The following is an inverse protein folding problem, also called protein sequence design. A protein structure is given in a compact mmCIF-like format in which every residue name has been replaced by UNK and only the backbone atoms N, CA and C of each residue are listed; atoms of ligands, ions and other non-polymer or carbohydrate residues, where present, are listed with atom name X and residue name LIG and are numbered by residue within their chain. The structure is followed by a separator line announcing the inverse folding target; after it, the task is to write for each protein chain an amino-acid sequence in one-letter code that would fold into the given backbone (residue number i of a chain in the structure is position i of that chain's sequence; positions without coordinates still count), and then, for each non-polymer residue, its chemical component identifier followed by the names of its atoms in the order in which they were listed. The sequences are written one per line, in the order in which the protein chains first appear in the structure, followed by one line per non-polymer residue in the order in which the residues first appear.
data_IF_535367367350
#
_entry.id   IF_535367367350
#
_cell.length_a   1.000
_cell.length_b   1.000
_cell.length_c   1.000
_cell.angle_alpha   90.00
_cell.angle_beta   90.00
_cell.angle_gamma   90.00
#
_symmetry.space_group_name_H-M   'P 1'
#
loop_
_entity.id
_entity.type
_entity.pdbx_description
1 polymer ?
#
# COMPACT_ATOMS: atom_id res chain seq x y z
N UNK A 1 -29.45 -3.72 -5.53
CA UNK A 1 -28.87 -2.48 -5.51
C UNK A 1 -27.66 -2.31 -6.29
N UNK A 2 -27.75 -1.76 -7.47
CA UNK A 2 -26.82 -1.94 -7.92
C UNK A 2 -25.58 0.06 -7.23
N UNK A 3 -24.57 -0.76 -6.72
CA UNK A 3 -23.75 0.16 -6.44
C UNK A 3 -23.06 0.51 -8.37
N UNK A 4 -23.38 1.56 -8.88
CA UNK A 4 -22.78 2.82 -9.73
C UNK A 4 -22.07 3.15 -8.78
N UNK A 5 -20.67 2.18 -8.77
CA UNK A 5 -19.49 2.86 -8.70
C UNK A 5 -19.25 4.15 -9.58
N UNK A 6 -19.01 5.46 -8.90
CA UNK A 6 -18.80 6.69 -9.57
C UNK A 6 -17.74 6.45 -10.74
N UNK A 7 -17.93 6.58 -11.85
CA UNK A 7 -16.98 6.32 -12.86
C UNK A 7 -16.56 7.89 -13.22
N UNK A 8 -15.46 7.99 -11.96
CA UNK A 8 -14.68 9.34 -12.35
C UNK A 8 -14.30 9.17 -13.29
N UNK A 9 -13.58 10.53 -14.26
CA UNK A 9 -12.90 11.01 -15.99
C UNK A 9 -11.84 10.89 -15.02
N UNK A 10 -10.68 10.63 -15.77
CA UNK A 10 -9.20 10.75 -15.77
C UNK A 10 -8.77 11.81 -15.20
N UNK A 11 -9.96 12.96 -15.33
CA UNK A 11 -9.30 14.47 -14.67
C UNK A 11 -9.83 14.19 -13.40
N UNK A 12 -11.15 13.94 -13.29
CA UNK A 12 -11.29 13.82 -11.50
C UNK A 12 -10.67 12.41 -10.74
N UNK A 13 -10.04 11.62 -11.45
CA UNK A 13 -8.98 10.86 -10.50
C UNK A 13 -7.66 11.93 -10.44
N UNK A 14 -6.97 12.39 -11.63
CA UNK A 14 -6.23 13.10 -10.82
C UNK A 14 -5.98 14.26 -9.51
N UNK A 15 -7.28 14.66 -9.95
CA UNK A 15 -7.55 15.81 -8.74
C UNK A 15 -7.72 15.12 -7.45
N UNK A 16 -8.22 14.09 -7.19
CA UNK A 16 -8.69 12.97 -6.44
C UNK A 16 -7.80 12.35 -5.35
N UNK A 17 -6.31 12.46 -6.68
CA UNK A 17 -5.37 12.00 -6.45
C UNK A 17 -4.27 12.86 -5.77
N UNK A 18 -4.66 14.33 -6.10
CA UNK A 18 -3.69 15.67 -5.96
C UNK A 18 -4.66 15.68 -4.09
N UNK A 19 -5.49 15.66 -4.21
CA UNK A 19 -5.88 16.21 -3.09
C UNK A 19 -5.95 15.06 -1.62
N UNK A 20 -5.63 13.53 -2.28
CA UNK A 20 -5.23 12.64 -0.96
C UNK A 20 -3.84 12.58 -0.64
N UNK A 21 -2.98 13.42 -1.34
CA UNK A 21 -1.41 13.46 -0.99
C UNK A 21 -0.80 14.84 0.25
N UNK A 22 -0.77 14.70 0.92
CA UNK A 22 -0.41 15.72 1.82
C UNK A 22 1.49 15.17 2.52
N UNK A 23 1.53 16.54 3.35
CA UNK A 23 3.05 16.61 3.94
C UNK A 23 4.01 16.53 3.30
N UNK A 24 5.16 16.06 3.46
CA UNK A 24 6.09 16.21 2.48
C UNK A 24 6.54 15.95 1.17
N UNK A 25 5.49 14.09 1.19
CA UNK A 25 5.26 13.79 -0.13
C UNK A 25 4.40 14.71 -1.14
N UNK A 26 3.36 15.14 -1.13
CA UNK A 26 3.28 16.49 -1.90
C UNK A 26 4.08 17.61 -1.92
N UNK A 27 4.78 17.90 -1.23
CA UNK A 27 5.38 19.18 -1.53
C UNK A 27 7.19 18.27 -2.84
N UNK A 28 7.56 17.44 -2.61
CA UNK A 28 8.56 16.96 -3.44
C UNK A 28 7.88 16.40 -4.78
N UNK A 29 6.65 16.17 -4.53
CA UNK A 29 5.79 15.90 -6.17
C UNK A 29 5.25 16.52 -6.73
N UNK A 30 5.05 18.32 -6.37
CA UNK A 30 4.58 19.16 -6.53
C UNK A 30 4.48 19.05 -8.35
N UNK A 31 5.62 19.16 -8.93
CA UNK A 31 5.52 19.15 -9.95
C UNK A 31 4.77 18.03 -11.19
N UNK A 32 5.16 16.64 -10.53
CA UNK A 32 4.26 15.80 -10.94
C UNK A 32 3.04 15.53 -10.94
N UNK A 33 2.71 16.08 -9.93
CA UNK A 33 1.10 16.67 -9.45
C UNK A 33 0.59 17.58 -10.41
N UNK A 34 1.30 18.44 -10.60
CA UNK A 34 0.98 20.13 -11.77
C UNK A 34 1.12 19.71 -13.50
N UNK A 35 1.96 18.61 -13.48
CA UNK A 35 2.26 18.32 -15.03
C UNK A 35 1.69 16.81 -15.50
N UNK A 36 1.04 16.18 -14.91
CA UNK A 36 0.57 14.83 -15.11
C UNK A 36 -0.74 14.74 -15.16
N UNK A 37 -1.38 14.16 -16.82
CA UNK A 37 -2.58 14.13 -16.68
C UNK A 37 -3.34 12.61 -16.90
N UNK A 38 -2.39 11.68 -16.18
CA UNK A 38 -2.62 10.24 -16.22
C UNK A 38 -2.11 9.73 -14.68
N UNK A 39 -3.65 9.19 -14.41
CA UNK A 39 -3.57 9.00 -12.71
C UNK A 39 -3.18 7.47 -12.79
N UNK A 40 -2.59 7.11 -13.75
CA UNK A 40 -2.42 5.37 -12.88
C UNK A 40 -0.76 5.71 -13.39
N UNK A 41 -0.50 6.58 -14.28
CA UNK A 41 1.22 6.69 -14.30
C UNK A 41 1.57 8.02 -13.16
N UNK A 42 1.03 8.88 -12.72
CA UNK A 42 1.30 8.98 -10.96
C UNK A 42 1.26 8.04 -9.79
N UNK A 43 -0.07 7.21 -9.89
CA UNK A 43 0.45 6.51 -8.90
C UNK A 43 1.26 5.17 -9.20
N UNK A 44 2.10 4.92 -10.07
CA UNK A 44 3.01 4.00 -10.38
C UNK A 44 4.31 4.41 -9.67
N UNK A 45 4.10 5.76 -10.24
CA UNK A 45 5.64 6.42 -10.11
C UNK A 45 5.37 6.67 -8.26
N UNK A 46 4.34 7.11 -7.50
CA UNK A 46 4.78 7.30 -6.26
C UNK A 46 4.43 5.81 -5.62
N UNK A 47 4.03 4.63 -5.93
CA UNK A 47 4.25 3.89 -5.47
C UNK A 47 5.77 3.04 -5.90
N UNK A 48 6.39 3.27 -6.83
CA UNK A 48 8.00 3.60 -7.26
C UNK A 48 8.63 3.87 -5.96
N UNK A 49 8.75 5.56 -5.83
CA UNK A 49 8.89 6.12 -4.87
C UNK A 49 8.92 5.86 -3.25
N UNK A 50 7.71 5.70 -2.66
CA UNK A 50 7.32 5.40 -1.68
C UNK A 50 6.61 4.35 -1.10
N UNK A 51 6.65 3.59 -1.77
CA UNK A 51 6.40 1.77 -1.49
C UNK A 51 7.23 1.73 -0.52
N UNK A 52 7.01 0.82 0.56
CA UNK A 52 8.04 0.48 1.38
C UNK A 52 7.16 -1.03 1.95
N UNK A 53 7.29 -2.18 1.26
CA UNK A 53 6.17 -2.96 1.33
C UNK A 53 7.67 -3.76 2.68
N UNK A 54 9.05 -3.35 2.43
CA UNK A 54 9.24 -4.13 3.32
C UNK A 54 9.09 -3.99 5.26
N UNK A 55 8.65 -2.47 5.44
CA UNK A 55 8.17 -1.75 6.74
C UNK A 55 6.89 -2.22 6.86
N UNK A 56 6.29 -2.83 6.10
CA UNK A 56 5.03 -3.36 6.52
C UNK A 56 5.02 -5.01 7.09
N UNK A 57 6.27 -5.67 6.07
CA UNK A 57 6.24 -6.81 6.49
C UNK A 57 7.12 -6.30 7.89
N UNK A 58 8.15 -5.77 7.87
CA UNK A 58 8.85 -5.73 9.35
C UNK A 58 7.82 -5.50 10.46
N UNK A 59 6.50 -4.42 10.65
CA UNK A 59 6.00 -4.27 11.07
C UNK A 59 4.96 -5.58 11.69
N UNK A 60 4.32 -6.36 10.35
CA UNK A 60 3.56 -7.70 10.51
C UNK A 60 4.01 -8.40 11.26
N UNK A 61 5.17 -8.72 11.21
CA UNK A 61 6.17 -9.71 11.51
C UNK A 61 6.40 -9.34 13.03
N UNK A 62 6.81 -8.56 13.16
CA UNK A 62 6.87 -7.94 14.70
C UNK A 62 5.40 -8.14 15.53
N UNK A 63 4.12 -7.74 15.10
CA UNK A 63 3.17 -8.20 15.57
C UNK A 63 2.60 -9.10 15.89
N UNK A 64 3.45 -10.44 14.68
CA UNK A 64 3.13 -11.81 14.80
C UNK A 64 3.68 -12.40 15.79
N UNK A 65 5.24 -11.98 16.44
CA UNK A 65 6.16 -12.36 17.69
C UNK A 65 5.42 -11.91 18.69
N UNK A 66 4.42 -10.77 18.59
CA UNK A 66 4.58 -10.20 20.29
C UNK A 66 2.80 -11.19 20.24
N UNK A 67 2.42 -12.21 19.23
CA UNK A 67 0.77 -13.20 19.97
C UNK A 67 1.21 -13.37 20.91
N UNK A 68 1.08 -13.47 22.63
CA UNK A 68 0.81 -14.31 22.90
C UNK A 68 0.12 -15.97 23.41
N UNK A 69 -0.03 -16.57 23.72
CA UNK A 69 -0.67 -17.90 24.02
C UNK A 69 -2.07 -17.20 23.58
N UNK A 70 -2.99 -18.19 23.31
CA UNK A 70 -4.54 -18.08 23.11
C UNK A 70 -5.30 -18.81 23.87
N UNK A 71 -5.24 -17.86 24.89
CA UNK A 71 -6.16 -18.28 26.36
C UNK A 71 -7.61 -17.58 25.84
N UNK A 72 -8.16 -17.09 25.09
CA UNK A 72 -9.80 -16.17 24.85
C UNK A 72 -9.84 -16.82 23.53
N UNK A 73 -11.47 -16.13 23.59
CA UNK A 73 -11.87 -15.76 21.86
C UNK A 73 -11.49 -14.49 21.39
N UNK A 74 -11.65 -13.57 22.22
CA UNK A 74 -10.57 -12.32 21.97
C UNK A 74 -9.18 -12.47 21.22
N UNK A 75 -8.27 -13.42 22.28
CA UNK A 75 -6.73 -13.63 21.55
C UNK A 75 -6.69 -14.39 20.31
N UNK A 76 -7.76 -15.16 20.13
CA UNK A 76 -7.77 -16.18 18.74
C UNK A 76 -8.27 -14.99 17.56
N UNK A 77 -9.47 -14.52 18.04
CA UNK A 77 -9.88 -13.35 17.09
C UNK A 77 -8.11 -12.33 16.29
N UNK A 78 -8.09 -11.98 17.74
CA UNK A 78 -6.52 -11.25 17.33
C UNK A 78 -5.21 -11.90 16.59
N UNK A 79 -5.00 -13.38 16.89
CA UNK A 79 -4.00 -14.41 16.45
C UNK A 79 -4.49 -14.50 14.47
N UNK A 80 -6.08 -14.97 14.33
CA UNK A 80 -6.34 -15.27 13.22
C UNK A 80 -6.01 -14.12 12.11
N UNK A 81 -6.70 -12.69 12.71
CA UNK A 81 -6.27 -11.31 12.15
C UNK A 81 -4.84 -11.49 11.87
N UNK A 82 -3.84 -11.14 12.47
CA UNK A 82 -2.68 -11.02 12.43
C UNK A 82 -1.94 -12.26 11.35
N UNK A 83 -2.17 -13.33 11.60
CA UNK A 83 -2.00 -14.22 10.81
C UNK A 83 -2.69 -14.20 8.93
N UNK A 84 -3.80 -14.12 8.79
CA UNK A 84 -4.27 -13.33 7.58
C UNK A 84 -3.62 -12.41 7.32
N UNK A 85 -3.70 -10.95 7.61
CA UNK A 85 -2.35 -9.83 7.41
C UNK A 85 -1.62 -10.51 6.55
N UNK A 86 -0.30 -11.19 7.32
CA UNK A 86 0.41 -11.83 6.94
C UNK A 86 0.64 -12.25 5.56
N UNK A 87 -0.34 -13.24 5.81
CA UNK A 87 -0.77 -14.19 4.64
C UNK A 87 -1.07 -12.95 3.29
N UNK A 88 -1.94 -12.23 3.47
CA UNK A 88 -2.40 -11.78 2.31
C UNK A 88 -1.00 -10.47 1.63
N UNK A 89 -0.60 -9.90 2.85
CA UNK A 89 0.85 -9.20 2.35
C UNK A 89 1.85 -10.04 1.54
N UNK A 90 1.96 -11.48 1.79
CA UNK A 90 3.39 -12.09 1.30
C UNK A 90 2.68 -12.46 -0.37
N UNK A 91 0.81 -12.80 -0.20
CA UNK A 91 0.70 -13.32 -1.50
C UNK A 91 0.17 -12.38 -2.59
N UNK A 92 0.27 -10.44 -1.97
CA UNK A 92 -0.34 -9.66 -3.37
C UNK A 92 0.46 -9.29 -3.85
N UNK A 93 1.51 -8.95 -3.26
CA UNK A 93 2.83 -8.07 -3.63
C UNK A 93 4.31 -8.20 -3.31
N UNK A 94 4.29 -9.22 -2.12
CA UNK A 94 6.05 -9.60 -1.82
C UNK A 94 6.88 -10.26 -2.82
N UNK A 95 6.01 -11.55 -3.22
CA UNK A 95 6.92 -12.13 -4.06
C UNK A 95 7.28 -11.86 -5.03
N UNK A 96 6.65 -10.29 -5.74
CA UNK A 96 7.26 -9.73 -7.29
C UNK A 96 7.91 -8.67 -7.07
N UNK A 97 7.59 -7.95 -5.70
CA UNK A 97 8.55 -6.66 -5.42
C UNK A 97 10.06 -7.43 -5.03
N UNK A 98 10.45 -8.76 -4.26
CA UNK A 98 11.70 -8.83 -3.84
C UNK A 98 12.50 -8.88 -5.09
N UNK A 99 11.72 -9.83 -6.16
CA UNK A 99 12.29 -10.04 -7.37
C UNK A 99 12.84 -9.30 -8.61
N UNK A 100 11.68 -7.79 -8.45
CA UNK A 100 12.00 -6.73 -9.19
C UNK A 100 13.42 -5.96 -8.76
N UNK A 101 13.32 -5.39 -7.23
CA UNK A 101 14.63 -5.32 -6.77
C UNK A 101 15.68 -5.38 -6.53
N UNK A 102 16.37 -6.92 -7.06
CA UNK A 102 17.51 -7.60 -7.33
C UNK A 102 18.45 -7.51 -8.37
N UNK A 103 17.02 -7.14 -9.45
CA UNK A 103 17.54 -6.50 -10.76
C UNK A 103 18.03 -4.68 -10.93
N UNK A 104 18.20 -3.97 -9.54
CA UNK A 104 18.51 -2.70 -9.97
C UNK A 104 19.78 -2.37 -8.79
N UNK A 105 20.04 -3.59 -8.32
CA UNK A 105 20.81 -3.41 -6.99
C UNK A 105 22.71 -3.90 -7.58
N UNK A 106 22.65 -3.93 -9.12
CA UNK A 106 23.86 -4.12 -9.74
C UNK A 106 24.12 -2.80 -10.68
#
# INVERSE_FOLDING_TARGET
MDYKACLFSPEENVLRLNDSLSGEVRKLEEMLLITARNPDKILNILKQKYERPEAIMEELLSKAHQISSVESAKSFINFNSTVQNLAAAINEDFANYIDERHLLAI
#
